data_IF_063706293814
#
_entry.id   IF_063706293814
#
_cell.length_a   1.000
_cell.length_b   1.000
_cell.length_c   1.000
_cell.angle_alpha   90.00
_cell.angle_beta   90.00
_cell.angle_gamma   90.00
#
_symmetry.space_group_name_H-M   'P 1'
#
loop_
_entity.id
_entity.type
_entity.pdbx_description
1 polymer ?
#
# COMPACT_ATOMS: atom_id res chain seq x y z
N UNK A 1 10.48 30.18 -5.83
CA UNK A 1 11.50 29.50 -5.01
C UNK A 1 12.07 29.88 -3.38
N UNK A 2 11.36 29.49 -3.01
CA UNK A 2 11.73 29.55 -1.53
C UNK A 2 12.67 28.72 -1.24
N UNK A 3 13.96 29.68 -1.28
CA UNK A 3 15.35 28.44 -0.85
C UNK A 3 15.19 28.76 0.68
N UNK A 4 15.44 27.24 1.23
CA UNK A 4 15.34 27.43 2.92
C UNK A 4 17.44 27.44 2.74
N UNK A 5 17.31 28.48 3.04
CA UNK A 5 18.69 28.69 4.01
C UNK A 5 18.64 28.42 5.20
N UNK A 6 19.37 26.70 5.13
CA UNK A 6 19.36 26.29 6.67
C UNK A 6 20.96 26.50 6.26
N UNK A 7 21.76 26.98 7.33
CA UNK A 7 23.43 27.15 7.65
C UNK A 7 23.45 25.42 8.04
N UNK A 8 25.14 25.19 7.49
CA UNK A 8 25.20 23.06 7.80
C UNK A 8 25.12 23.43 9.29
N UNK A 9 25.99 24.27 9.96
CA UNK A 9 25.39 24.34 11.35
C UNK A 9 24.15 24.05 11.95
N UNK A 10 22.94 24.49 11.58
CA UNK A 10 21.71 24.73 12.30
C UNK A 10 21.00 22.95 11.59
N UNK A 11 21.71 22.05 10.89
CA UNK A 11 21.63 20.89 10.81
C UNK A 11 21.89 20.15 11.68
N UNK A 12 23.28 20.15 12.11
CA UNK A 12 23.86 19.23 13.37
C UNK A 12 23.29 19.61 14.70
N UNK A 13 22.50 21.20 15.09
CA UNK A 13 22.30 20.74 16.31
C UNK A 13 20.70 19.84 16.09
N UNK A 14 20.25 20.57 15.04
CA UNK A 14 18.37 19.73 15.03
C UNK A 14 18.90 18.21 14.82
N UNK A 15 20.27 17.52 14.63
CA UNK A 15 19.96 16.18 14.51
C UNK A 15 20.34 15.34 15.97
N UNK A 16 20.99 16.46 17.03
CA UNK A 16 21.32 16.15 18.30
C UNK A 16 20.13 15.74 19.18
N UNK A 17 18.89 16.46 18.47
CA UNK A 17 17.52 17.06 19.38
C UNK A 17 16.54 15.89 18.72
N UNK A 18 16.98 14.63 17.70
CA UNK A 18 15.79 14.23 17.19
C UNK A 18 15.72 12.82 18.15
N UNK A 19 14.25 12.29 18.47
CA UNK A 19 13.91 11.14 18.92
C UNK A 19 14.32 10.17 18.74
N UNK A 20 15.85 9.37 19.01
CA UNK A 20 16.05 8.21 18.87
C UNK A 20 14.55 7.14 18.36
N UNK A 21 14.28 6.87 17.32
CA UNK A 21 13.50 5.93 16.85
C UNK A 21 13.94 4.63 16.93
N UNK A 22 14.98 4.00 18.32
CA UNK A 22 15.05 2.94 18.42
C UNK A 22 14.45 3.36 20.39
N UNK A 23 13.68 2.99 20.34
CA UNK A 23 13.22 2.51 22.29
C UNK A 23 12.21 1.22 21.76
N UNK A 24 12.79 0.05 21.46
CA UNK A 24 11.96 -1.25 21.38
C UNK A 24 11.53 -1.68 22.57
N UNK A 25 10.12 -1.34 22.34
CA UNK A 25 8.90 -1.75 23.61
C UNK A 25 9.51 -3.27 24.33
N UNK A 26 10.05 -3.25 25.49
CA UNK A 26 10.00 -4.01 26.43
C UNK A 26 9.35 -4.80 26.69
N UNK A 27 8.76 -5.58 25.97
CA UNK A 27 7.50 -6.50 26.71
C UNK A 27 7.85 -6.75 28.02
N UNK A 28 7.04 -6.79 29.38
CA UNK A 28 7.00 -7.40 30.35
C UNK A 28 6.89 -9.30 30.39
N UNK A 29 7.78 -9.73 31.04
CA UNK A 29 7.81 -11.05 30.91
C UNK A 29 6.78 -11.58 31.94
N UNK A 30 5.38 -12.17 31.62
CA UNK A 30 4.08 -12.67 32.43
C UNK A 30 5.00 -13.25 33.09
N UNK A 31 4.76 -12.82 34.56
CA UNK A 31 4.51 -13.63 35.88
C UNK A 31 3.35 -15.13 35.85
N UNK A 32 4.18 -16.20 35.81
CA UNK A 32 3.37 -17.22 36.07
C UNK A 32 2.60 -17.41 37.31
N UNK A 33 1.26 -17.45 37.94
CA UNK A 33 0.76 -17.59 38.69
C UNK A 33 1.34 -18.44 39.71
N UNK A 34 1.66 -18.25 40.78
CA UNK A 34 2.09 -19.30 41.93
C UNK A 34 0.78 -19.98 42.50
N UNK A 35 0.59 -21.04 42.37
CA UNK A 35 -0.13 -22.21 43.12
C UNK A 35 -0.17 -22.59 44.63
N UNK A 36 -0.81 -21.67 45.36
CA UNK A 36 -0.42 -21.78 47.18
C UNK A 36 -1.14 -22.70 47.31
N UNK A 37 -1.83 -23.53 46.73
CA UNK A 37 -2.93 -24.23 48.15
C UNK A 37 -2.99 -25.45 47.10
N UNK A 38 -2.24 -26.80 47.88
CA UNK A 38 -2.76 -27.97 47.79
C UNK A 38 -4.27 -28.78 48.01
N UNK A 39 -4.97 -29.42 47.14
CA UNK A 39 -5.93 -30.32 47.69
C UNK A 39 -4.87 -31.61 46.92
N UNK A 40 -4.09 -32.29 48.14
CA UNK A 40 -4.60 -33.66 47.81
C UNK A 40 -5.47 -34.30 47.10
N UNK A 41 -5.26 -35.11 46.02
CA UNK A 41 -5.23 -36.64 45.77
C UNK A 41 -4.88 -37.05 44.56
N UNK A 42 -4.03 -37.61 44.41
CA UNK A 42 -3.52 -39.45 43.41
C UNK A 42 -3.15 -38.98 42.05
N UNK A 43 -2.23 -39.09 41.74
CA UNK A 43 -1.14 -39.46 40.63
C UNK A 43 -2.39 -40.55 39.72
N UNK A 44 -2.45 -39.95 38.73
CA UNK A 44 -2.39 -41.04 37.43
C UNK A 44 -2.54 -39.86 36.23
N UNK A 45 -1.32 -39.93 35.28
CA UNK A 45 -0.99 -39.19 34.42
C UNK A 45 -2.12 -40.05 33.00
N UNK A 46 -3.01 -39.15 32.48
CA UNK A 46 -3.30 -39.23 31.22
C UNK A 46 -2.14 -38.62 30.44
N UNK A 47 -1.96 -39.31 29.88
CA UNK A 47 -1.15 -39.11 28.49
C UNK A 47 -2.30 -38.27 27.70
N UNK A 48 -2.63 -37.40 27.45
CA UNK A 48 -3.44 -36.16 26.69
C UNK A 48 -2.28 -36.40 25.48
N UNK A 49 -2.20 -36.99 24.31
CA UNK A 49 -1.71 -36.42 23.27
C UNK A 49 -3.04 -35.29 22.84
N UNK A 50 -2.39 -33.92 23.21
CA UNK A 50 -3.28 -32.54 22.73
C UNK A 50 -3.16 -32.67 21.06
N UNK A 51 -3.65 -33.63 20.20
CA UNK A 51 -3.77 -32.92 18.93
C UNK A 51 -4.61 -31.54 18.84
N UNK A 52 -3.72 -30.53 19.22
CA UNK A 52 -3.75 -29.35 19.29
C UNK A 52 -4.38 -28.76 17.52
N UNK A 53 -5.24 -28.93 17.01
CA UNK A 53 -5.86 -28.25 15.65
C UNK A 53 -4.85 -26.66 15.80
N UNK A 54 -3.71 -26.78 15.27
CA UNK A 54 -3.04 -25.50 15.51
C UNK A 54 -3.91 -24.78 13.65
N UNK A 55 -4.56 -24.24 13.94
CA UNK A 55 -5.14 -23.18 12.92
C UNK A 55 -3.78 -22.45 12.65
N UNK A 56 -2.92 -22.63 11.63
CA UNK A 56 -2.05 -21.95 11.29
C UNK A 56 -2.24 -20.44 11.28
N UNK A 57 -1.95 -19.91 12.18
CA UNK A 57 -2.26 -18.49 11.90
C UNK A 57 -1.15 -17.87 10.98
N UNK A 58 -1.39 -17.80 9.73
CA UNK A 58 -0.86 -17.70 8.63
C UNK A 58 -0.22 -15.94 8.34
N UNK A 59 0.48 -16.14 8.78
CA UNK A 59 1.40 -14.99 8.81
C UNK A 59 1.53 -14.42 7.30
N UNK A 60 1.04 -13.72 6.51
CA UNK A 60 0.80 -13.37 5.39
C UNK A 60 1.74 -12.34 5.63
N UNK A 61 3.22 -12.51 5.50
CA UNK A 61 3.94 -11.72 4.94
C UNK A 61 3.69 -10.94 3.98
N UNK A 62 3.39 -9.86 3.85
CA UNK A 62 3.11 -9.18 3.00
C UNK A 62 4.10 -9.18 2.27
N UNK A 63 4.52 -9.82 0.89
CA UNK A 63 5.55 -9.71 0.14
C UNK A 63 5.44 -8.06 -0.49
N UNK A 64 6.44 -7.23 0.38
CA UNK A 64 6.81 -6.40 -0.10
C UNK A 64 7.11 -6.67 -1.99
N UNK A 65 6.56 -6.12 -2.54
CA UNK A 65 6.43 -6.19 -3.77
C UNK A 65 7.50 -5.37 -4.38
N UNK A 66 8.82 -5.49 -4.68
CA UNK A 66 9.83 -5.25 -5.47
C UNK A 66 9.36 -3.54 -6.19
N UNK A 67 9.61 -2.53 -5.69
CA UNK A 67 9.36 -1.27 -6.10
C UNK A 67 9.19 -1.62 -7.63
N UNK A 68 8.26 -1.91 -8.43
CA UNK A 68 8.47 -1.56 -9.73
C UNK A 68 8.51 -0.19 -9.99
N UNK A 69 10.04 0.26 -10.92
CA UNK A 69 10.02 1.42 -11.30
C UNK A 69 9.26 1.59 -12.65
N UNK A 70 7.99 1.99 -11.97
CA UNK A 70 7.18 2.24 -13.51
C UNK A 70 7.46 3.17 -14.57
N UNK A 71 8.15 3.05 -15.40
CA UNK A 71 8.47 4.68 -16.18
C UNK A 71 7.21 4.88 -16.61
N UNK A 72 7.11 6.26 -16.51
CA UNK A 72 6.09 7.86 -16.94
C UNK A 72 5.60 7.01 -18.30
N UNK A 73 6.52 6.75 -19.25
CA UNK A 73 6.49 6.02 -20.28
C UNK A 73 5.50 4.70 -20.92
N UNK A 74 5.30 3.86 -19.89
CA UNK A 74 4.82 2.75 -19.79
C UNK A 74 3.59 2.95 -19.44
N UNK A 75 3.46 4.10 -18.37
CA UNK A 75 2.25 4.32 -18.42
C UNK A 75 1.13 5.17 -19.12
N UNK A 76 2.10 6.21 -20.30
CA UNK A 76 1.40 6.72 -21.14
C UNK A 76 0.71 5.85 -22.24
N UNK A 77 1.56 4.71 -22.41
CA UNK A 77 0.91 3.49 -23.61
C UNK A 77 0.35 2.71 -22.94
N UNK A 78 0.35 2.50 -21.23
CA UNK A 78 -1.27 1.54 -21.41
C UNK A 78 -2.00 2.50 -21.28
N UNK A 79 -2.32 3.76 -21.03
CA UNK A 79 -3.18 4.78 -21.30
C UNK A 79 -4.21 4.79 -22.58
N UNK A 80 -3.02 5.17 -23.02
CA UNK A 80 -3.15 5.28 -24.45
C UNK A 80 -4.06 4.19 -25.24
N UNK A 81 -3.64 2.73 -25.10
CA UNK A 81 -4.62 1.66 -25.69
C UNK A 81 -5.65 1.49 -24.75
N UNK A 82 -5.55 1.45 -23.23
CA UNK A 82 -7.00 1.52 -23.09
C UNK A 82 -8.02 2.65 -23.79
N UNK A 83 -7.32 3.91 -23.53
CA UNK A 83 -8.67 4.85 -24.28
C UNK A 83 -8.87 4.50 -25.48
N UNK A 84 -8.08 3.95 -26.64
CA UNK A 84 -8.62 3.39 -27.83
C UNK A 84 -9.32 2.28 -27.56
N UNK A 85 -9.12 1.37 -27.24
CA UNK A 85 -10.19 0.15 -26.83
C UNK A 85 -11.64 0.56 -26.13
N UNK A 86 -11.26 1.62 -25.31
CA UNK A 86 -12.79 2.03 -24.63
C UNK A 86 -13.50 3.31 -25.18
N UNK A 87 -13.03 3.64 -26.13
CA UNK A 87 -13.43 5.01 -27.42
C UNK A 87 -14.61 3.86 -28.20
N UNK A 88 -14.13 2.50 -28.75
CA UNK A 88 -14.70 1.75 -29.54
C UNK A 88 -15.71 0.92 -28.51
N UNK A 89 -16.08 1.07 -27.66
CA UNK A 89 -17.01 0.01 -26.89
C UNK A 89 -18.19 0.77 -26.01
N UNK A 90 -17.77 2.04 -25.63
CA UNK A 90 -18.33 2.61 -24.87
C UNK A 90 -18.21 4.33 -24.35
N UNK A 91 -19.30 5.08 -24.33
CA UNK A 91 -19.20 6.21 -24.65
C UNK A 91 -18.86 7.21 -23.67
N UNK A 92 -18.58 6.94 -22.50
CA UNK A 92 -17.42 7.52 -21.22
C UNK A 92 -16.74 6.89 -20.21
N UNK A 93 -15.35 7.20 -20.10
CA UNK A 93 -14.69 6.48 -18.70
C UNK A 93 -14.65 7.45 -17.59
N UNK A 94 -14.75 6.96 -16.46
CA UNK A 94 -14.65 7.56 -15.12
C UNK A 94 -13.54 7.24 -14.73
N UNK A 95 -12.40 8.65 -14.04
CA UNK A 95 -12.05 8.32 -12.97
C UNK A 95 -11.23 7.05 -12.53
N UNK A 96 -12.08 6.77 -11.96
CA UNK A 96 -11.76 5.27 -10.28
C UNK A 96 -11.52 3.88 -11.39
N UNK A 97 -12.73 3.73 -12.79
CA UNK A 97 -12.40 2.93 -12.97
C UNK A 97 -11.12 2.45 -13.67
N UNK A 98 -10.56 3.90 -14.56
CA UNK A 98 -9.84 4.29 -15.55
C UNK A 98 -8.41 3.86 -14.24
N UNK A 99 -7.90 4.50 -13.11
CA UNK A 99 -7.25 4.36 -12.45
C UNK A 99 -7.20 3.15 -12.40
N UNK A 100 -7.82 1.98 -11.57
CA UNK A 100 -8.28 0.82 -11.16
C UNK A 100 -7.80 -0.07 -12.93
N UNK A 101 -7.92 -0.08 -13.68
CA UNK A 101 -7.48 -0.51 -14.90
C UNK A 101 -6.19 -0.27 -15.66
N UNK A 102 -5.58 0.61 -15.19
CA UNK A 102 -4.60 1.21 -15.52
C UNK A 102 -3.33 0.72 -14.35
N UNK A 103 -3.69 0.59 -13.15
CA UNK A 103 -3.02 -0.04 -12.36
C UNK A 103 -3.16 -1.48 -12.47
N UNK A 104 -3.83 -2.63 -12.69
CA UNK A 104 -3.77 -3.71 -13.41
C UNK A 104 -3.05 -4.30 -14.25
N UNK A 105 -3.21 -3.25 -15.14
CA UNK A 105 -2.30 -3.21 -16.36
C UNK A 105 -0.69 -3.20 -16.00
N UNK A 106 -0.50 -2.51 -15.03
CA UNK A 106 0.91 -2.16 -14.86
C UNK A 106 1.40 -2.89 -13.75
N UNK A 107 0.67 -3.97 -13.32
CA UNK A 107 0.78 -4.77 -12.07
C UNK A 107 0.88 -3.87 -10.22
N UNK A 108 0.53 -2.77 -10.86
CA UNK A 108 0.86 -1.87 -9.48
C UNK A 108 -0.49 -2.38 -8.82
N UNK A 109 0.13 -1.82 -6.82
CA UNK A 109 -1.21 -2.47 -6.11
C UNK A 109 -2.22 -1.56 -6.26
N UNK A 110 -3.39 -2.41 -5.68
CA UNK A 110 -4.39 -1.25 -5.50
C UNK A 110 -4.38 -0.15 -4.88
N UNK A 111 -3.92 -0.84 -3.57
CA UNK A 111 -3.73 0.48 -2.61
C UNK A 111 -2.87 1.48 -2.27
N UNK A 112 -1.82 1.44 -3.74
CA UNK A 112 -0.86 2.49 -4.00
C UNK A 112 -1.85 3.56 -4.35
N UNK A 113 -1.83 4.78 -3.97
CA UNK A 113 -2.80 5.75 -4.17
C UNK A 113 -1.88 6.82 -4.92
N UNK A 114 -0.58 6.50 -5.12
CA UNK A 114 0.46 7.57 -5.46
C UNK A 114 0.90 8.15 -6.78
N UNK A 115 0.17 7.01 -7.91
CA UNK A 115 0.06 6.71 -9.04
C UNK A 115 -1.12 7.61 -9.34
N UNK A 116 -2.29 7.59 -8.91
CA UNK A 116 -4.06 7.81 -9.12
C UNK A 116 -3.80 9.22 -10.18
N UNK A 117 -3.40 10.11 -9.44
CA UNK A 117 -3.43 11.64 -10.05
C UNK A 117 -2.64 11.32 -11.39
N UNK A 118 -1.48 10.72 -11.32
CA UNK A 118 -0.40 10.80 -13.06
C UNK A 118 -1.51 9.93 -13.75
N UNK A 119 -1.62 8.92 -13.50
CA UNK A 119 -2.36 8.52 -14.20
C UNK A 119 -3.95 9.03 -14.56
N UNK A 120 -4.41 9.37 -13.94
CA UNK A 120 -5.61 10.32 -14.42
C UNK A 120 -5.43 11.72 -15.49
N UNK A 121 -4.24 12.61 -14.74
CA UNK A 121 -3.97 13.35 -15.49
C UNK A 121 -3.27 13.51 -17.19
N UNK A 122 -2.54 12.22 -16.91
CA UNK A 122 -2.56 11.95 -18.52
C UNK A 122 -3.32 11.11 -19.40
N UNK A 123 -4.53 10.82 -18.48
CA UNK A 123 -5.85 10.23 -19.44
C UNK A 123 -6.60 11.55 -20.34
N UNK A 124 -6.80 12.83 -19.23
CA UNK A 124 -7.67 13.30 -19.41
C UNK A 124 -6.62 14.36 -20.51
N UNK A 125 -5.18 14.78 -20.29
CA UNK A 125 -4.15 15.24 -21.52
C UNK A 125 -4.35 14.33 -23.02
N UNK A 126 -4.24 13.45 -22.80
CA UNK A 126 -4.77 12.36 -23.84
C UNK A 126 -6.19 12.58 -24.84
N UNK A 127 -7.29 13.04 -23.52
CA UNK A 127 -8.53 13.10 -24.10
C UNK A 127 -8.61 14.42 -25.24
N UNK A 128 -7.68 15.44 -24.49
CA UNK A 128 -8.25 16.25 -24.75
C UNK A 128 -7.44 16.95 -26.05
N UNK A 129 -6.49 16.34 -26.11
CA UNK A 129 -5.53 16.15 -27.74
C UNK A 129 -6.10 15.54 -28.78
N UNK A 130 -7.09 14.32 -28.41
CA UNK A 130 -8.27 13.90 -29.30
C UNK A 130 -9.43 14.29 -29.38
N UNK A 131 -9.66 15.76 -28.89
CA UNK A 131 -11.19 16.33 -29.05
C UNK A 131 -12.13 15.72 -28.19
N UNK A 132 -11.89 15.43 -27.20
CA UNK A 132 -12.76 14.53 -26.47
C UNK A 132 -13.09 15.45 -25.50
N UNK A 133 -14.61 15.69 -24.96
CA UNK A 133 -15.00 16.25 -23.83
C UNK A 133 -14.89 15.76 -22.43
N UNK A 134 -13.80 16.68 -21.51
CA UNK A 134 -13.54 16.17 -20.10
C UNK A 134 -13.97 17.09 -19.12
N UNK A 135 -14.13 16.42 -18.23
CA UNK A 135 -14.56 16.59 -16.94
C UNK A 135 -13.18 16.37 -15.78
N UNK A 136 -13.63 16.50 -14.67
CA UNK A 136 -12.48 16.87 -13.54
C UNK A 136 -12.42 15.04 -13.29
N UNK A 137 -14.00 14.07 -13.48
CA UNK A 137 -13.64 12.80 -13.12
C UNK A 137 -13.87 11.60 -14.28
N UNK A 138 -14.40 12.66 -15.32
CA UNK A 138 -15.30 11.72 -16.54
C UNK A 138 -14.47 12.36 -17.84
N UNK A 139 -13.93 11.21 -18.93
CA UNK A 139 -13.66 11.95 -20.48
C UNK A 139 -14.79 11.01 -21.25
N UNK A 140 -15.33 11.89 -22.03
CA UNK A 140 -16.39 11.10 -22.92
C UNK A 140 -16.15 11.17 -24.20
N UNK A 141 -16.17 10.18 -24.87
CA UNK A 141 -15.48 9.61 -26.63
C UNK A 141 -17.14 10.39 -27.61
N UNK A 142 -16.69 11.09 -28.32
CA UNK A 142 -17.58 10.99 -29.60
C UNK A 142 -18.03 9.95 -30.38
#
# INVERSE_FOLDING_TARGET
LNKIDLSPIEIRDKLLYLPKLTEIPVIPKIKQPIITEYGRTTRETPKIDVTTTSIPKTIIRKKEKASIEVGLAQIISVIKKYMKEKANSVTRIISTHTIKAVKEKLHISQSDDHWNEDIWTNAVALGEEKGFRTTTKTIFFS
#
